data_IF_809572410716
#
_entry.id   IF_809572410716
#
_cell.length_a   1.000
_cell.length_b   1.000
_cell.length_c   1.000
_cell.angle_alpha   90.00
_cell.angle_beta   90.00
_cell.angle_gamma   90.00
#
_symmetry.space_group_name_H-M   'P 1'
#
loop_
_entity.id
_entity.type
_entity.pdbx_description
1 polymer ?
#
# COMPACT_ATOMS: atom_id res chain seq x y z
N UNK A 1 2.34 -0.38 7.18
CA UNK A 1 2.88 0.02 6.02
C UNK A 1 2.53 -0.78 4.41
N UNK A 2 2.40 -0.04 3.59
CA UNK A 2 1.53 -0.74 2.48
C UNK A 2 3.07 -0.74 1.18
N UNK A 3 2.78 -1.60 0.90
CA UNK A 3 4.10 -2.51 -0.05
C UNK A 3 3.34 -2.79 -1.74
N UNK A 4 3.86 -2.29 -2.53
CA UNK A 4 3.44 -2.91 -4.02
C UNK A 4 4.49 -3.45 -4.49
N UNK A 5 3.90 -4.29 -5.37
CA UNK A 5 4.81 -5.48 -6.54
C UNK A 5 5.49 -4.78 -7.35
N UNK A 6 6.75 -4.72 -7.31
CA UNK A 6 7.44 -4.10 -8.50
C UNK A 6 7.38 -5.26 -9.85
N UNK A 7 7.10 -6.19 -9.70
CA UNK A 7 7.40 -7.24 -10.95
C UNK A 7 6.39 -7.94 -10.67
N UNK A 8 6.13 -9.17 -11.44
CA UNK A 8 5.18 -10.06 -11.36
C UNK A 8 5.92 -11.78 -10.77
N UNK A 9 5.22 -12.01 -9.69
CA UNK A 9 5.84 -13.50 -9.56
C UNK A 9 5.15 -14.22 -9.23
N UNK A 10 5.62 -15.21 -10.23
CA UNK A 10 4.38 -16.44 -9.91
C UNK A 10 5.53 -18.03 -9.17
N UNK A 11 5.11 -18.36 -8.01
CA UNK A 11 5.64 -18.93 -7.34
C UNK A 11 5.50 -20.59 -7.25
N UNK A 12 6.27 -21.23 -7.36
CA UNK A 12 6.51 -22.82 -7.68
C UNK A 12 5.87 -23.64 -6.60
N UNK A 13 5.32 -23.06 -5.47
CA UNK A 13 4.93 -23.64 -4.27
C UNK A 13 4.18 -22.27 -3.68
N UNK A 14 2.40 -23.02 -4.17
CA UNK A 14 1.27 -21.92 -3.68
C UNK A 14 0.73 -21.58 -2.77
N UNK A 15 1.23 -22.76 -1.89
CA UNK A 15 0.89 -23.15 -0.15
C UNK A 15 1.85 -22.25 0.61
N UNK A 16 3.08 -22.08 0.39
CA UNK A 16 3.79 -21.49 0.48
C UNK A 16 4.26 -19.88 0.31
N UNK A 17 4.14 -19.72 -1.05
CA UNK A 17 4.26 -18.38 -1.39
C UNK A 17 3.26 -17.77 -2.08
N UNK A 18 3.06 -16.16 -2.03
CA UNK A 18 1.70 -15.52 -2.55
C UNK A 18 2.41 -15.36 -3.57
N UNK A 19 1.56 -15.05 -4.63
CA UNK A 19 1.58 -14.63 -6.05
C UNK A 19 1.75 -13.32 -6.25
N UNK A 20 2.75 -12.61 -6.86
CA UNK A 20 2.53 -11.54 -7.37
C UNK A 20 2.14 -10.63 -8.80
N UNK A 21 1.41 -9.63 -8.55
CA UNK A 21 1.33 -8.98 -9.87
C UNK A 21 1.70 -7.72 -9.69
N UNK A 22 2.11 -6.85 -10.77
CA UNK A 22 3.37 -5.99 -11.08
C UNK A 22 1.93 -4.96 -10.78
N UNK A 23 2.31 -3.91 -9.70
CA UNK A 23 1.49 -2.66 -9.34
C UNK A 23 0.79 -3.14 -8.12
N UNK A 24 0.45 -4.52 -7.85
CA UNK A 24 -0.98 -4.63 -7.18
C UNK A 24 -0.19 -4.25 -5.26
N UNK A 25 -0.75 -3.79 -4.65
CA UNK A 25 -0.60 -3.42 -3.32
C UNK A 25 -0.41 -4.77 -2.30
N UNK A 26 0.31 -4.76 -1.08
CA UNK A 26 0.22 -5.81 -0.67
C UNK A 26 0.79 -5.41 1.11
N UNK A 27 0.26 -6.23 1.72
CA UNK A 27 -0.07 -5.72 2.85
C UNK A 27 1.07 -6.83 3.72
N UNK A 28 2.45 -6.21 4.31
CA UNK A 28 3.14 -7.14 4.96
C UNK A 28 2.68 -6.97 6.03
N UNK A 29 3.06 -8.03 6.72
CA UNK A 29 2.78 -8.14 8.56
C UNK A 29 4.02 -8.05 8.97
N UNK A 30 4.54 -8.67 8.63
CA UNK A 30 6.41 -8.90 9.22
C UNK A 30 7.30 -9.49 8.31
N UNK A 31 8.74 -9.00 8.96
CA UNK A 31 9.38 -9.65 8.17
C UNK A 31 10.19 -10.65 8.74
N UNK A 32 10.03 -12.31 8.79
CA UNK A 32 11.28 -13.20 9.47
C UNK A 32 12.07 -13.52 9.12
N UNK A 33 12.80 -12.19 8.20
CA UNK A 33 14.19 -12.75 7.88
C UNK A 33 14.34 -13.50 6.38
N UNK A 34 15.89 -13.92 6.01
CA UNK A 34 15.43 -14.49 4.78
C UNK A 34 15.47 -13.99 3.57
N UNK A 35 15.25 -12.47 3.39
CA UNK A 35 14.50 -11.87 2.44
C UNK A 35 13.63 -12.54 1.72
N UNK A 36 12.70 -12.66 2.49
CA UNK A 36 11.25 -12.65 2.59
C UNK A 36 10.62 -11.56 3.28
N UNK A 37 9.64 -11.29 3.20
CA UNK A 37 8.05 -10.88 3.85
C UNK A 37 7.05 -11.69 3.92
N UNK A 38 6.92 -11.56 5.24
CA UNK A 38 5.09 -12.46 5.39
C UNK A 38 3.63 -11.38 5.41
N UNK A 39 3.30 -11.70 4.34
CA UNK A 39 1.92 -10.53 3.81
C UNK A 39 0.45 -11.04 3.65
N UNK A 40 -0.48 -10.84 4.35
CA UNK A 40 -1.51 -11.12 3.47
C UNK A 40 -2.02 -10.14 2.10
N UNK A 41 -2.47 -11.38 1.31
CA UNK A 41 -3.58 -10.71 0.08
C UNK A 41 -4.58 -11.33 0.11
N UNK A 42 -5.40 -10.98 -0.22
CA UNK A 42 -7.13 -11.15 0.03
C UNK A 42 -7.69 -12.63 1.02
N UNK A 43 -7.22 -12.33 2.25
CA UNK A 43 -7.51 -13.18 3.14
C UNK A 43 -6.88 -14.37 3.24
N UNK A 44 -5.30 -14.51 2.45
CA UNK A 44 -4.75 -15.37 2.48
C UNK A 44 -3.21 -15.25 2.81
N UNK A 45 -2.67 -15.51 3.41
CA UNK A 45 -1.36 -15.41 4.49
C UNK A 45 -0.49 -15.80 3.34
N UNK A 46 1.00 -15.57 3.04
CA UNK A 46 2.13 -16.16 2.77
C UNK A 46 3.50 -15.23 2.67
N UNK A 47 4.51 -15.62 2.00
CA UNK A 47 5.70 -15.04 1.76
C UNK A 47 5.88 -14.37 0.23
N UNK A 48 6.52 -13.25 0.11
CA UNK A 48 6.96 -12.90 -0.84
C UNK A 48 8.34 -12.44 -0.94
N UNK A 49 8.86 -12.63 -2.29
CA UNK A 49 10.34 -11.82 -1.75
C UNK A 49 10.61 -10.86 -1.76
N UNK A 50 11.04 -10.11 -0.48
CA UNK A 50 11.29 -8.41 -0.45
C UNK A 50 11.67 -7.97 -1.58
N UNK A 51 12.72 -8.37 -2.41
CA UNK A 51 12.76 -7.62 -3.97
C UNK A 51 11.71 -7.53 -4.49
N UNK A 52 10.80 -8.15 -4.64
CA UNK A 52 9.87 -7.62 -5.41
C UNK A 52 8.68 -7.04 -4.74
N UNK A 53 9.34 -6.18 -3.47
CA UNK A 53 8.18 -5.33 -2.81
C UNK A 53 8.82 -3.96 -2.85
N UNK A 54 7.80 -2.66 -3.06
CA UNK A 54 8.78 -1.36 -2.71
C UNK A 54 7.36 -0.79 -1.78
N UNK A 55 7.94 -0.20 -0.52
CA UNK A 55 7.45 0.67 0.42
C UNK A 55 6.94 1.76 -0.14
N UNK A 56 5.50 1.78 -0.29
CA UNK A 56 4.60 2.87 -0.44
C UNK A 56 5.42 4.25 -0.38
N UNK A 57 5.88 5.31 -0.78
CA UNK A 57 6.02 6.90 -0.68
C UNK A 57 5.26 7.35 -0.06
N UNK A 58 5.08 7.83 1.31
CA UNK A 58 3.71 8.62 1.45
C UNK A 58 3.92 10.24 1.30
N UNK A 59 3.21 10.78 0.86
CA UNK A 59 2.75 12.26 0.50
C UNK A 59 2.34 13.10 1.69
N UNK A 60 3.35 13.77 2.23
CA UNK A 60 2.67 14.60 3.94
C UNK A 60 1.46 15.70 3.20
N UNK A 61 0.51 15.60 3.91
CA UNK A 61 -0.26 16.58 3.51
C UNK A 61 -0.12 18.00 4.01
N UNK A 62 -0.32 18.51 2.74
CA UNK A 62 0.46 20.07 2.34
C UNK A 62 0.04 20.92 3.62
N UNK A 63 -1.27 20.92 4.92
CA UNK A 63 -1.61 21.62 5.67
C UNK A 63 -1.72 21.11 6.95
N UNK A 64 -1.35 19.82 6.96
CA UNK A 64 -1.85 18.43 8.11
C UNK A 64 -0.57 17.79 8.42
N UNK A 65 0.61 18.88 9.55
CA UNK A 65 1.75 18.43 9.44
C UNK A 65 1.37 16.95 10.58
N UNK A 66 2.65 15.88 10.07
CA UNK A 66 2.17 14.72 10.44
C UNK A 66 1.47 13.81 9.67
N UNK A 67 0.10 14.42 8.95
CA UNK A 67 -0.77 13.17 8.36
C UNK A 67 -0.27 13.08 6.91
N UNK A 68 0.15 11.86 6.50
CA UNK A 68 0.41 11.26 5.17
C UNK A 68 -0.90 10.90 4.27
N UNK A 69 -0.71 11.33 3.07
CA UNK A 69 -1.67 10.80 2.04
C UNK A 69 -1.40 9.69 1.52
N UNK A 70 -2.45 8.67 1.84
CA UNK A 70 -2.38 6.61 1.25
C UNK A 70 -3.33 6.99 0.59
N UNK A 71 -2.99 6.74 -0.99
CA UNK A 71 -4.25 6.15 -1.83
C UNK A 71 -4.93 7.70 -2.29
N UNK A 72 -3.92 8.39 -2.58
CA UNK A 72 -4.50 9.49 -2.93
C UNK A 72 -5.44 9.24 -4.85
N UNK A 73 -6.63 9.96 -5.29
CA UNK A 73 -7.30 10.30 -6.49
C UNK A 73 -7.94 11.72 -7.14
N UNK A 74 -7.68 11.74 -7.80
CA UNK A 74 -8.38 13.40 -8.53
C UNK A 74 -9.61 12.86 -9.28
N UNK A 75 -10.62 13.66 -8.63
CA UNK A 75 -11.84 13.83 -10.03
C UNK A 75 -12.48 14.64 -9.90
N UNK A 76 -13.28 15.22 -11.21
CA UNK A 76 -13.98 16.20 -11.31
C UNK A 76 -15.44 16.39 -11.25
N UNK A 77 -16.28 17.06 -10.34
CA UNK A 77 -17.71 17.48 -10.17
C UNK A 77 -17.87 18.36 -10.70
N UNK A 78 -18.87 18.52 -11.53
CA UNK A 78 -19.05 20.45 -12.05
C UNK A 78 -18.37 21.27 -12.02
N UNK A 79 -17.21 20.81 -13.05
CA UNK A 79 -16.11 21.39 -13.26
C UNK A 79 -15.13 21.95 -12.31
N UNK A 80 -15.74 21.61 -10.94
CA UNK A 80 -14.51 21.22 -9.79
C UNK A 80 -13.56 20.42 -9.36
N UNK A 81 -12.49 20.24 -9.55
CA UNK A 81 -11.82 19.29 -9.10
C UNK A 81 -11.62 19.23 -7.20
N UNK A 82 -11.82 17.87 -7.08
CA UNK A 82 -11.64 16.77 -5.90
C UNK A 82 -10.31 16.33 -5.86
N UNK A 83 -9.87 16.07 -4.57
CA UNK A 83 -8.91 15.61 -4.31
C UNK A 83 -9.35 14.38 -2.90
N UNK A 84 -9.57 13.49 -3.01
CA UNK A 84 -9.86 11.94 -1.94
C UNK A 84 -8.51 11.88 -1.68
N UNK A 85 -8.19 11.18 -0.65
CA UNK A 85 -7.15 10.56 0.24
C UNK A 85 -7.85 9.83 1.34
N UNK A 86 -6.70 8.84 1.54
CA UNK A 86 -7.00 8.06 2.84
C UNK A 86 -6.23 8.91 4.02
N UNK A 87 -6.07 9.31 5.24
CA UNK A 87 -5.25 9.95 6.42
C UNK A 87 -4.54 8.71 6.85
N UNK A 88 -3.54 8.97 6.83
CA UNK A 88 -2.20 8.19 7.60
C UNK A 88 -1.50 8.83 8.59
N UNK A 89 -0.77 8.09 9.55
CA UNK A 89 0.29 8.58 10.07
C UNK A 89 1.69 8.31 9.08
N UNK A 90 3.14 8.67 9.88
CA UNK A 90 4.13 8.37 9.32
C UNK A 90 4.73 6.89 9.01
N UNK A 91 3.80 5.83 9.79
CA UNK A 91 3.93 4.49 9.80
C UNK A 91 2.65 3.78 8.91
N UNK A 92 1.57 4.83 8.19
CA UNK A 92 1.28 4.34 7.29
C UNK A 92 -0.09 3.87 7.98
N UNK A 93 -0.40 4.03 9.43
CA UNK A 93 -2.14 3.78 10.11
C UNK A 93 -2.94 4.47 9.93
N UNK A 94 -4.23 4.06 9.59
CA UNK A 94 -5.39 4.90 9.50
C UNK A 94 -5.64 6.11 10.88
N UNK A 95 -5.45 7.23 10.07
CA UNK A 95 -6.15 8.42 11.49
C UNK A 95 -7.15 9.03 11.74
N UNK A 96 -7.91 8.74 10.77
CA UNK A 96 -9.19 9.36 10.76
C UNK A 96 -10.22 9.49 9.06
N UNK A 97 -11.51 9.39 8.77
CA UNK A 97 -12.25 9.19 7.59
C UNK A 97 -11.65 9.59 6.48
N UNK A 98 -11.56 8.97 5.33
CA UNK A 98 -11.48 9.10 3.84
C UNK A 98 -11.69 10.85 3.65
N UNK A 99 -11.20 11.41 3.13
CA UNK A 99 -11.55 12.83 3.40
C UNK A 99 -11.38 13.19 2.12
N UNK A 100 -12.28 14.06 1.64
CA UNK A 100 -12.29 14.61 -0.01
C UNK A 100 -11.84 16.32 0.10
N UNK A 101 -11.50 17.05 -0.61
CA UNK A 101 -11.65 18.52 -0.69
C UNK A 101 -10.81 19.07 -2.63
N UNK A 102 -11.25 20.20 -2.20
CA UNK A 102 -11.56 21.25 -3.09
C UNK A 102 -10.35 22.13 -3.42
#
# INVERSE_FOLDING_TARGET
>A
MNYYAVRDFIPVNSRTYLPLIKGERVEVICNPGGGFFSCCKGGKDGLVPSYYLQQQELNEHPQRVGIFLEDEWVFTVEGKIYKHYIPVDAEGRYVGVSESEN
#
